data_IF_204909189862
#
_entry.id   IF_204909189862
#
_cell.length_a   1.000
_cell.length_b   1.000
_cell.length_c   1.000
_cell.angle_alpha   90.00
_cell.angle_beta   90.00
_cell.angle_gamma   90.00
#
_symmetry.space_group_name_H-M   'P 1'
#
loop_
_entity.id
_entity.type
_entity.pdbx_description
1 polymer ?
#
# COMPACT_ATOMS: atom_id res chain seq x y z
N UNK A 1 -10.71 -22.01 -12.50
CA UNK A 1 -9.94 -21.10 -12.02
C UNK A 1 -10.32 -19.84 -13.30
N UNK A 2 -10.88 -18.71 -12.77
CA UNK A 2 -11.07 -18.08 -13.89
C UNK A 2 -10.09 -17.00 -14.03
N UNK A 3 -9.23 -16.78 -15.18
CA UNK A 3 -8.40 -15.97 -15.37
C UNK A 3 -8.73 -14.63 -16.60
N UNK A 4 -7.90 -13.39 -16.25
CA UNK A 4 -7.75 -12.68 -17.45
C UNK A 4 -6.79 -12.52 -18.42
N UNK A 5 -6.71 -12.05 -19.80
CA UNK A 5 -6.28 -12.29 -20.77
C UNK A 5 -4.78 -11.68 -20.38
N UNK A 6 -4.01 -11.39 -19.48
CA UNK A 6 -3.01 -11.26 -18.80
C UNK A 6 -1.71 -12.03 -20.06
N UNK A 7 -0.50 -11.33 -20.49
CA UNK A 7 0.61 -12.26 -21.54
C UNK A 7 1.30 -13.07 -20.18
N UNK A 8 1.15 -12.55 -18.72
CA UNK A 8 1.73 -13.89 -18.09
C UNK A 8 0.70 -15.18 -17.94
N UNK A 9 -0.51 -15.42 -18.80
CA UNK A 9 -1.38 -16.43 -18.50
C UNK A 9 -1.78 -17.00 -20.11
N UNK A 10 -0.43 -17.80 -19.87
CA UNK A 10 -0.58 -18.32 -21.92
C UNK A 10 -1.68 -19.61 -22.17
N UNK A 11 -2.63 -19.37 -22.68
CA UNK A 11 -3.72 -19.92 -23.31
C UNK A 11 -3.96 -21.44 -22.99
N UNK A 12 -2.74 -21.82 -22.95
CA UNK A 12 -2.18 -23.49 -23.23
C UNK A 12 -1.91 -23.43 -21.92
N UNK A 13 -2.16 -22.69 -20.71
CA UNK A 13 -1.51 -23.27 -19.36
C UNK A 13 -2.44 -23.97 -19.11
N UNK A 14 -3.48 -24.75 -19.20
CA UNK A 14 -4.27 -25.53 -18.68
C UNK A 14 -4.57 -27.14 -19.28
N UNK A 15 -3.86 -27.05 -20.19
CA UNK A 15 -4.02 -28.27 -20.99
C UNK A 15 -3.01 -29.91 -19.94
N UNK A 16 -1.94 -29.24 -18.95
CA UNK A 16 -1.44 -30.11 -18.35
C UNK A 16 -2.23 -29.95 -16.33
N UNK A 17 -3.16 -29.65 -16.67
CA UNK A 17 -3.77 -29.66 -15.41
C UNK A 17 -4.91 -30.65 -14.94
N UNK A 18 -4.54 -31.50 -14.25
CA UNK A 18 -5.33 -32.47 -13.75
C UNK A 18 -6.42 -32.37 -12.82
N UNK A 19 -6.36 -31.29 -12.14
CA UNK A 19 -7.34 -30.79 -10.69
C UNK A 19 -7.89 -29.55 -11.11
N UNK A 20 -7.81 -29.09 -11.72
CA UNK A 20 -8.01 -27.79 -12.30
C UNK A 20 -8.44 -27.15 -13.70
N UNK A 21 -9.55 -26.63 -14.19
CA UNK A 21 -9.87 -26.02 -15.30
C UNK A 21 -9.82 -24.70 -15.51
N UNK A 22 -8.89 -24.01 -16.14
CA UNK A 22 -9.21 -22.43 -16.13
C UNK A 22 -10.09 -22.15 -17.33
N UNK A 23 -10.54 -20.73 -17.08
CA UNK A 23 -11.56 -20.34 -17.77
C UNK A 23 -11.21 -18.68 -18.00
N UNK A 24 -11.15 -18.12 -19.15
CA UNK A 24 -10.13 -17.07 -20.06
C UNK A 24 -11.26 -16.30 -20.19
N UNK A 25 -11.86 -15.04 -19.60
CA UNK A 25 -12.84 -13.87 -19.86
C UNK A 25 -12.66 -13.49 -21.03
N UNK A 26 -13.42 -12.82 -21.47
CA UNK A 26 -13.61 -11.93 -22.63
C UNK A 26 -12.72 -10.88 -22.93
N UNK A 27 -11.34 -10.92 -24.02
CA UNK A 27 -10.72 -9.49 -23.87
C UNK A 27 -11.56 -8.10 -23.63
N UNK A 28 -10.68 -7.42 -22.83
CA UNK A 28 -11.41 -5.65 -22.28
C UNK A 28 -12.41 -5.92 -21.03
N UNK A 29 -12.99 -6.92 -20.43
CA UNK A 29 -13.88 -7.17 -19.66
C UNK A 29 -13.49 -7.90 -18.23
N UNK A 30 -12.41 -7.66 -18.57
CA UNK A 30 -11.50 -7.85 -16.80
C UNK A 30 -12.56 -7.26 -15.52
N UNK A 31 -12.49 -5.76 -15.56
CA UNK A 31 -13.34 -4.43 -15.16
C UNK A 31 -15.02 -4.93 -14.51
N UNK A 32 -15.32 -5.75 -15.88
CA UNK A 32 -16.41 -5.86 -15.89
C UNK A 32 -17.00 -7.44 -15.18
N UNK A 33 -16.08 -8.09 -15.09
CA UNK A 33 -16.19 -9.66 -14.46
C UNK A 33 -15.29 -10.30 -13.72
N UNK A 34 -14.14 -9.77 -13.19
CA UNK A 34 -13.30 -9.82 -12.41
C UNK A 34 -13.74 -9.99 -11.29
N UNK A 35 -13.82 -10.42 -9.86
CA UNK A 35 -14.81 -9.97 -8.54
C UNK A 35 -13.25 -9.47 -7.87
N UNK A 36 -11.96 -9.16 -8.32
CA UNK A 36 -11.35 -8.62 -7.62
C UNK A 36 -11.02 -7.45 -7.86
N UNK A 37 -11.84 -6.93 -9.66
CA UNK A 37 -11.70 -5.37 -9.53
C UNK A 37 -13.02 -4.78 -9.59
N UNK A 38 -14.17 -5.44 -8.88
CA UNK A 38 -15.43 -5.44 -8.42
C UNK A 38 -15.57 -4.43 -7.48
N UNK A 39 -14.24 -4.68 -6.40
CA UNK A 39 -14.15 -3.69 -4.87
C UNK A 39 -12.99 -4.33 -4.37
N UNK A 40 -12.70 -5.59 -4.26
CA UNK A 40 -11.78 -6.28 -3.43
C UNK A 40 -10.25 -5.96 -3.24
N UNK A 41 -9.59 -5.47 -4.77
CA UNK A 41 -8.56 -4.38 -4.34
C UNK A 41 -8.65 -3.29 -4.24
N UNK A 42 -9.92 -2.36 -4.54
CA UNK A 42 -10.36 -1.46 -3.43
C UNK A 42 -10.25 -1.44 -2.23
N UNK A 43 -11.35 -2.47 -1.54
CA UNK A 43 -10.97 -2.28 -0.29
C UNK A 43 -9.32 -2.52 0.46
N UNK A 44 -8.97 -3.32 -0.53
CA UNK A 44 -7.02 -4.10 0.15
C UNK A 44 -6.66 -2.76 0.25
N UNK A 45 -6.40 -1.70 -0.63
CA UNK A 45 -6.09 -0.67 -0.67
C UNK A 45 -6.37 0.61 0.20
N UNK A 46 -7.56 0.66 0.48
CA UNK A 46 -8.11 1.39 1.53
C UNK A 46 -7.43 1.21 2.33
N UNK A 47 -7.04 0.12 3.23
CA UNK A 47 -7.04 -1.01 4.39
C UNK A 47 -5.50 -0.48 4.50
N UNK A 48 -4.46 -0.52 3.23
CA UNK A 48 -3.20 -0.73 3.19
C UNK A 48 -2.76 0.51 3.40
N UNK A 49 -3.58 1.83 2.72
CA UNK A 49 -3.16 3.06 3.21
C UNK A 49 -3.45 3.18 4.34
N UNK A 50 -5.00 2.67 4.77
CA UNK A 50 -5.02 3.52 6.09
C UNK A 50 -3.93 2.96 7.34
N UNK A 51 -2.93 1.65 7.30
CA UNK A 51 -2.43 1.19 7.82
C UNK A 51 -1.02 1.96 7.73
N UNK A 52 -0.70 1.94 6.43
CA UNK A 52 0.23 3.20 6.00
C UNK A 52 0.12 4.46 6.98
N UNK A 53 -0.60 5.50 6.96
CA UNK A 53 -0.70 6.56 7.53
C UNK A 53 -0.96 6.43 9.08
N UNK A 54 -1.11 5.51 9.94
CA UNK A 54 -1.31 5.10 11.23
C UNK A 54 0.48 4.44 11.53
N UNK A 55 1.30 3.91 11.05
CA UNK A 55 2.53 4.42 11.14
C UNK A 55 3.03 4.98 10.86
N UNK A 56 2.49 6.36 9.80
CA UNK A 56 3.59 7.34 9.76
C UNK A 56 3.17 8.44 11.04
N UNK A 57 1.76 8.55 11.43
CA UNK A 57 1.74 9.07 12.36
C UNK A 57 1.95 8.77 13.51
N UNK A 58 2.45 7.24 13.74
CA UNK A 58 2.67 6.73 15.53
C UNK A 58 4.20 7.35 15.42
N UNK A 59 4.78 7.33 14.14
CA UNK A 59 6.39 8.02 14.44
C UNK A 59 6.61 9.24 14.88
N UNK A 60 5.47 9.70 14.21
CA UNK A 60 5.80 11.20 14.03
C UNK A 60 5.91 11.35 15.47
N UNK A 61 4.42 11.29 15.71
CA UNK A 61 4.58 11.96 17.25
C UNK A 61 5.10 11.32 18.48
N UNK A 62 5.87 10.01 17.90
CA UNK A 62 7.23 9.47 18.85
C UNK A 62 9.27 10.30 19.26
N UNK A 63 9.72 10.51 17.14
CA UNK A 63 10.52 11.13 17.45
C UNK A 63 10.04 12.28 16.76
N UNK A 64 10.67 13.53 17.17
CA UNK A 64 10.61 14.90 15.83
C UNK A 64 11.14 14.52 14.59
N UNK A 65 10.88 13.34 13.86
CA UNK A 65 11.29 13.14 12.74
C UNK A 65 10.29 13.88 11.90
N UNK A 66 11.03 14.16 10.43
CA UNK A 66 10.24 14.36 9.61
C UNK A 66 9.39 13.97 8.56
N UNK A 67 7.95 13.93 7.97
CA UNK A 67 7.28 12.85 7.11
C UNK A 67 8.27 11.97 6.17
N UNK A 68 9.77 12.63 6.09
CA UNK A 68 10.39 12.26 4.80
C UNK A 68 11.23 10.89 5.76
N UNK A 69 11.71 11.34 6.42
CA UNK A 69 12.59 10.18 7.23
C UNK A 69 11.99 8.91 7.48
N UNK A 70 10.58 8.85 8.28
CA UNK A 70 9.44 8.27 8.46
C UNK A 70 9.37 7.27 6.91
N UNK A 71 9.01 7.88 6.16
CA UNK A 71 8.63 7.28 5.10
C UNK A 71 9.93 6.15 4.30
N UNK A 72 11.06 7.04 4.42
CA UNK A 72 12.20 6.18 4.12
C UNK A 72 12.77 5.43 4.75
N UNK A 73 12.02 5.49 5.96
CA UNK A 73 12.47 3.73 7.13
C UNK A 73 11.57 2.63 6.54
N UNK A 74 10.83 2.62 5.72
CA UNK A 74 9.85 1.75 6.06
C UNK A 74 10.42 0.94 4.89
N UNK A 75 10.71 -0.66 5.20
CA UNK A 75 11.63 -1.50 4.55
C UNK A 75 10.26 -2.28 4.01
N UNK A 76 10.67 -2.71 2.95
CA UNK A 76 9.68 -3.94 2.18
C UNK A 76 9.36 -5.00 3.27
N UNK A 77 9.93 -5.53 4.49
CA UNK A 77 9.13 -5.95 4.93
C UNK A 77 8.08 -5.24 6.19
N UNK A 78 8.06 -4.00 6.31
CA UNK A 78 7.16 -3.32 7.11
C UNK A 78 5.72 -3.66 5.91
N UNK A 79 6.03 -3.10 4.92
CA UNK A 79 5.01 -2.72 3.40
C UNK A 79 4.52 -4.54 3.45
N UNK A 80 4.70 -5.71 3.68
CA UNK A 80 4.27 -7.10 3.50
C UNK A 80 3.64 -7.04 4.77
N UNK A 81 4.12 -6.57 5.74
CA UNK A 81 3.14 -7.10 7.34
C UNK A 81 1.77 -5.64 7.20
N UNK A 82 2.04 -5.12 6.57
CA UNK A 82 1.11 -3.74 6.32
C UNK A 82 -0.10 -4.14 5.41
N UNK A 83 0.34 -4.92 4.31
CA UNK A 83 -0.66 -6.02 3.51
C UNK A 83 -0.89 -6.40 4.43
N UNK A 84 -0.74 -7.56 4.92
CA UNK A 84 -0.85 -8.68 5.87
C UNK A 84 -1.79 -8.22 6.71
N UNK A 85 -2.01 -7.28 7.32
CA UNK A 85 -3.00 -6.42 8.17
C UNK A 85 -4.40 -6.20 7.41
N UNK A 86 -3.94 -5.52 6.29
CA UNK A 86 -4.57 -4.86 5.60
C UNK A 86 -5.66 -5.34 4.94
N UNK A 87 -5.16 -6.94 4.35
CA UNK A 87 -5.80 -8.20 3.81
C UNK A 87 -6.80 -8.42 4.89
N UNK A 88 -6.38 -8.86 6.22
CA UNK A 88 -7.36 -8.94 7.26
C UNK A 88 -8.67 -8.31 7.44
N UNK A 89 -8.29 -7.01 7.24
CA UNK A 89 -9.62 -5.88 7.09
C UNK A 89 -10.47 -5.54 5.91
N UNK A 90 -10.70 -7.26 5.37
CA UNK A 90 -11.22 -7.03 3.91
C UNK A 90 -12.46 -7.87 4.44
N UNK A 91 -13.35 -7.18 4.26
CA UNK A 91 -14.49 -7.96 4.88
C UNK A 91 -15.44 -9.26 3.88
N UNK A 92 -15.53 -10.08 4.36
CA UNK A 92 -15.65 -11.45 3.95
C UNK A 92 -17.29 -10.95 3.40
N UNK A 93 -17.77 -9.80 3.59
CA UNK A 93 -18.92 -9.37 2.78
C UNK A 93 -18.58 -8.63 1.49
N UNK A 94 -17.73 -8.12 1.88
CA UNK A 94 -17.15 -7.17 0.64
C UNK A 94 -16.48 -8.21 -0.62
N UNK A 95 -16.04 -9.53 -0.45
CA UNK A 95 -15.60 -10.41 -1.15
C UNK A 95 -16.63 -11.18 -1.96
N UNK A 96 -18.09 -11.67 -0.59
CA UNK A 96 -19.20 -11.98 -1.03
C UNK A 96 -19.98 -11.05 -2.52
N UNK A 97 -20.19 -9.77 -2.09
CA UNK A 97 -21.27 -9.08 -3.00
C UNK A 97 -19.98 -8.64 -4.55
N UNK A 98 -18.49 -9.10 -4.32
CA UNK A 98 -17.56 -8.52 -5.48
C UNK A 98 -18.16 -10.04 -6.54
N UNK A 99 -18.01 -10.65 -5.85
CA UNK A 99 -18.51 -12.77 -6.66
C UNK A 99 -20.02 -12.41 -7.15
N UNK A 100 -20.82 -11.82 -6.20
CA UNK A 100 -21.90 -11.81 -6.50
C UNK A 100 -22.52 -10.90 -7.79
N UNK A 101 -21.48 -9.65 -7.26
CA UNK A 101 -21.72 -8.59 -8.70
C UNK A 101 -20.99 -9.12 -9.93
N UNK A 102 -20.64 -9.91 -9.95
CA UNK A 102 -19.78 -10.64 -10.74
C UNK A 102 -20.00 -11.94 -11.60
N UNK A 103 -21.63 -12.20 -11.02
CA UNK A 103 -22.46 -13.03 -11.53
C UNK A 103 -21.97 -14.73 -11.31
N UNK A 104 -20.80 -14.54 -10.05
CA UNK A 104 -20.45 -16.16 -9.77
C UNK A 104 -21.51 -16.36 -8.34
N UNK A 105 -22.48 -16.58 -9.17
CA UNK A 105 -23.76 -17.04 -7.75
C UNK A 105 -24.80 -17.62 -8.54
N UNK A 106 -25.37 -18.79 -7.67
CA UNK A 106 -26.31 -19.24 -8.37
C UNK A 106 -27.47 -17.99 -7.74
N UNK A 107 -28.54 -18.85 -8.85
CA UNK A 107 -29.95 -17.79 -8.25
C UNK A 107 -30.88 -18.63 -6.91
N UNK A 108 -30.36 -18.55 -5.69
CA UNK A 108 -30.73 -18.79 -4.60
C UNK A 108 -31.70 -17.67 -3.96
N UNK A 109 -33.07 -18.21 -3.90
CA UNK A 109 -33.92 -16.97 -3.11
C UNK A 109 -33.53 -16.48 -2.42
N UNK A 110 -34.24 -15.15 -1.91
CA UNK A 110 -33.28 -13.90 -1.36
C UNK A 110 -33.31 -13.68 0.10
N UNK A 111 -33.09 -14.88 0.75
CA UNK A 111 -33.15 -15.53 2.59
C UNK A 111 -32.44 -15.72 3.05
N UNK A 112 -30.85 -16.06 2.54
CA UNK A 112 -29.58 -16.95 3.04
C UNK A 112 -28.47 -16.22 4.16
N UNK A 113 -28.88 -14.76 3.93
CA UNK A 113 -27.71 -13.72 4.38
C UNK A 113 -28.51 -12.40 4.83
N UNK A 114 -29.47 -12.41 5.30
CA UNK A 114 -30.25 -11.10 6.21
C UNK A 114 -29.17 -10.74 7.25
N UNK A 115 -28.46 -11.85 7.38
CA UNK A 115 -27.94 -12.16 9.15
C UNK A 115 -26.45 -11.22 8.90
N UNK A 116 -25.71 -11.47 7.82
CA UNK A 116 -24.28 -10.22 7.34
C UNK A 116 -24.96 -9.14 7.58
N UNK A 117 -24.56 -8.63 8.83
CA UNK A 117 -24.63 -6.80 8.80
C UNK A 117 -23.25 -6.81 7.91
N UNK A 118 -24.10 -6.26 7.11
CA UNK A 118 -23.03 -5.03 6.09
C UNK A 118 -23.20 -3.99 6.85
N UNK A 119 -22.54 -3.77 7.26
CA UNK A 119 -22.13 -2.22 7.19
C UNK A 119 -22.18 -2.08 5.74
N UNK A 120 -22.95 -1.65 5.31
CA UNK A 120 -22.76 -0.45 4.00
C UNK A 120 -21.81 0.22 4.59
N UNK A 121 -20.60 0.39 3.77
CA UNK A 121 -20.04 1.41 3.67
C UNK A 121 -20.60 2.55 3.07
N UNK A 122 -22.14 2.74 3.31
CA UNK A 122 -22.44 4.20 3.33
C UNK A 122 -21.24 5.05 2.99
N UNK A 123 -20.24 5.26 2.32
CA UNK A 123 -19.70 6.00 1.93
C UNK A 123 -20.73 5.78 0.30
N UNK A 124 -21.41 6.51 0.51
CA UNK A 124 -21.50 8.29 0.08
C UNK A 124 -20.46 9.12 -0.02
N UNK A 125 -19.38 8.34 -0.84
CA UNK A 125 -19.40 9.10 -1.98
C UNK A 125 -19.80 8.79 -3.30
N UNK A 126 -21.11 9.85 -3.35
CA UNK A 126 -22.16 9.69 -4.29
C UNK A 126 -20.75 9.32 -5.83
N UNK A 127 -20.99 8.70 -6.54
CA UNK A 127 -20.95 9.79 -8.07
C UNK A 127 -21.07 11.23 -8.27
N UNK A 128 -19.94 11.84 -7.64
CA UNK A 128 -20.07 13.44 -7.97
C UNK A 128 -19.37 13.77 -6.95
N UNK A 129 -18.37 14.37 -7.37
CA UNK A 129 -17.22 15.23 -7.03
C UNK A 129 -15.89 14.42 -6.37
N UNK A 130 -14.60 14.25 -6.95
CA UNK A 130 -13.49 13.70 -6.48
C UNK A 130 -12.92 14.61 -4.78
N UNK A 131 -13.38 14.97 -3.79
CA UNK A 131 -13.33 15.41 -3.06
C UNK A 131 -14.10 15.20 -1.91
N UNK A 132 -13.49 14.07 -0.78
CA UNK A 132 -13.42 13.69 0.53
C UNK A 132 -12.67 12.93 1.29
N UNK A 133 -12.04 13.30 1.94
CA UNK A 133 -11.09 13.04 2.73
C UNK A 133 -9.57 13.20 1.57
N UNK A 134 -8.58 14.02 2.20
CA UNK A 134 -7.27 13.65 1.18
C UNK A 134 -6.35 12.42 2.09
N UNK A 135 -6.84 11.31 1.45
CA UNK A 135 -6.14 9.66 1.32
C UNK A 135 -5.50 10.14 0.53
N UNK A 136 -4.33 9.82 0.08
CA UNK A 136 -2.93 9.89 -0.56
C UNK A 136 -3.19 8.45 -1.44
N UNK A 137 -2.81 9.31 -2.85
CA UNK A 137 -3.72 8.50 -4.17
C UNK A 137 -2.29 7.30 -3.83
N UNK A 138 -1.92 6.41 -4.71
CA UNK A 138 -1.16 5.62 -4.97
C UNK A 138 0.08 6.29 -5.69
N UNK A 139 0.13 7.30 -6.22
CA UNK A 139 1.29 7.77 -6.80
C UNK A 139 2.00 8.77 -6.07
N UNK A 140 0.91 9.39 -4.75
CA UNK A 140 1.78 10.37 -4.08
C UNK A 140 2.45 9.40 -3.09
N UNK A 141 2.03 8.43 -2.88
CA UNK A 141 2.68 7.56 -1.71
C UNK A 141 3.90 7.39 -2.62
N UNK A 142 3.85 6.61 -3.85
CA UNK A 142 5.59 6.03 -4.43
C UNK A 142 6.63 7.86 -4.54
N UNK A 143 6.00 8.71 -4.92
CA UNK A 143 6.20 10.18 -5.00
C UNK A 143 6.90 10.50 -3.51
N UNK A 144 6.12 10.40 -2.73
CA UNK A 144 6.84 10.57 -0.94
C UNK A 144 8.06 9.76 -0.75
N UNK A 145 8.67 9.02 -1.31
CA UNK A 145 9.48 8.35 -1.72
C UNK A 145 11.02 8.85 -2.55
N UNK A 146 10.59 9.56 -3.25
CA UNK A 146 11.29 9.93 -4.80
C UNK A 146 11.39 11.17 -4.35
N UNK A 147 10.83 12.34 -3.86
CA UNK A 147 10.66 14.00 -4.61
C UNK A 147 10.89 14.59 -3.06
N UNK A 148 11.14 14.45 -2.03
CA UNK A 148 11.88 14.94 -0.73
C UNK A 148 13.34 15.33 -1.07
N UNK A 149 13.57 16.49 -1.72
CA UNK A 149 14.60 17.41 -1.59
C UNK A 149 14.83 17.91 0.11
N UNK A 150 15.68 17.23 0.45
CA UNK A 150 15.96 18.03 1.61
C UNK A 150 16.78 19.19 1.23
N UNK A 151 16.42 20.51 1.93
CA UNK A 151 17.40 21.34 1.33
C UNK A 151 18.42 21.37 2.52
N UNK A 152 19.28 20.96 2.29
CA UNK A 152 20.73 20.19 2.99
C UNK A 152 21.06 22.43 3.59
N UNK A 153 20.75 22.85 4.43
CA UNK A 153 21.33 23.59 5.14
C UNK A 153 22.62 23.17 5.45
N UNK A 154 23.58 23.93 4.16
CA UNK A 154 25.10 23.91 4.96
C UNK A 154 25.25 24.87 6.00
N UNK A 155 25.54 24.59 7.00
CA UNK A 155 26.00 24.89 8.36
C UNK A 155 27.61 25.06 7.60
N UNK A 156 27.76 26.50 7.54
CA UNK A 156 29.16 27.09 7.09
C UNK A 156 29.51 27.72 8.86
N UNK A 157 30.00 25.99 8.87
CA UNK A 157 31.58 26.33 10.06
C UNK A 157 32.88 27.02 9.45
N UNK A 158 32.73 27.85 9.59
CA UNK A 158 34.03 28.54 9.53
C UNK A 158 35.01 27.90 10.34
N UNK A 159 35.99 27.23 9.73
CA UNK A 159 37.42 26.84 10.32
C UNK A 159 38.24 27.12 11.56
N UNK A 160 38.27 26.67 12.77
CA UNK A 160 38.93 26.99 13.96
C UNK A 160 40.41 27.31 14.02
N UNK A 161 41.13 28.39 14.21
CA UNK A 161 42.26 28.23 13.97
C UNK A 161 43.35 27.64 14.76
N UNK A 162 44.34 26.60 14.34
CA UNK A 162 45.00 26.31 15.28
C UNK A 162 46.07 26.98 15.72
N UNK A 163 45.73 27.15 17.12
CA UNK A 163 47.13 27.18 17.56
C UNK A 163 48.13 26.53 18.02
N UNK A 164 49.17 26.68 17.16
CA UNK A 164 50.57 26.18 17.55
C UNK A 164 51.49 26.37 19.01
N UNK A 165 51.32 25.59 19.65
CA UNK A 165 52.29 26.08 21.14
C UNK A 165 53.47 25.09 21.07
N UNK A 166 54.48 25.05 20.78
CA UNK A 166 55.54 24.00 21.17
C UNK A 166 56.15 24.66 22.48
N UNK A 167 55.50 24.03 23.56
CA UNK A 167 56.11 23.84 25.05
C UNK A 167 57.70 22.98 24.87
N UNK A 168 58.53 23.88 24.87
CA UNK A 168 60.10 23.47 25.58
C UNK A 168 60.24 21.97 26.49
N UNK A 169 61.60 21.54 26.13
CA UNK A 169 61.70 20.32 26.91
C UNK A 169 63.07 20.46 26.76
N UNK A 170 63.55 21.02 27.98
CA UNK A 170 65.03 20.72 28.56
C UNK A 170 65.53 19.12 28.83
N UNK A 171 66.86 19.00 27.82
CA UNK A 171 67.50 18.09 27.56
C UNK A 171 68.96 17.94 27.85
N UNK A 172 69.76 17.44 28.94
CA UNK A 172 71.07 17.65 29.18
C UNK A 172 71.97 16.32 28.52
N UNK A 173 73.07 16.36 28.34
CA UNK A 173 74.27 16.01 28.08
C UNK A 173 75.10 16.18 26.78
N UNK A 174 76.27 16.18 26.47
CA UNK A 174 77.72 16.09 27.87
C UNK A 174 78.55 17.76 27.62
#
# INVERSE_FOLDING_TARGET
>A
MVLDNCAAHPKDAGENLSNVKLYFIPPNTSACIQPCDMGIIKSLKHNYRLAFLQRVIAVIDSDDACLKSVVNSITLLDALHMLKMAWREVKIATIYNCFRKARFHEEVGENMFSDIECDEITMDVANEDEECIGIMSDEEICLMSRDISCEDDEDDEDPIPVKTTNSEAMGHAD
#
